data_IF_954562084524
#
_entry.id   IF_954562084524
#
_cell.length_a   1.000
_cell.length_b   1.000
_cell.length_c   1.000
_cell.angle_alpha   90.00
_cell.angle_beta   90.00
_cell.angle_gamma   90.00
#
_symmetry.space_group_name_H-M   'P 1'
#
loop_
_entity.id
_entity.type
_entity.pdbx_description
1 polymer ?
#
# COMPACT_ATOMS: atom_id res chain seq x y z
N UNK A 1 0.15 13.28 -16.39
CA UNK A 1 0.85 12.26 -15.85
C UNK A 1 2.49 12.32 -16.52
N UNK A 2 3.62 11.75 -16.31
CA UNK A 2 4.62 11.10 -16.45
C UNK A 2 4.19 9.39 -16.71
N UNK A 3 4.92 8.82 -17.54
CA UNK A 3 4.98 7.57 -17.71
C UNK A 3 4.93 6.84 -16.41
N UNK A 4 6.12 7.05 -15.76
CA UNK A 4 6.72 6.54 -14.66
C UNK A 4 5.18 6.54 -13.43
N UNK A 5 5.49 7.76 -13.55
CA UNK A 5 3.57 8.28 -12.50
C UNK A 5 2.99 7.50 -12.55
N UNK A 6 2.17 7.10 -14.16
CA UNK A 6 0.95 6.35 -14.60
C UNK A 6 1.36 4.84 -14.18
N UNK A 7 2.48 4.40 -14.36
CA UNK A 7 3.00 3.07 -13.73
C UNK A 7 2.38 3.03 -11.90
N UNK A 8 2.83 4.03 -11.59
CA UNK A 8 2.96 3.64 -10.15
C UNK A 8 1.31 3.79 -9.87
N UNK A 9 0.41 4.77 -10.24
CA UNK A 9 -1.28 4.45 -9.82
C UNK A 9 -1.49 3.44 -10.45
N UNK A 10 -1.48 2.66 -11.63
CA UNK A 10 -1.80 1.34 -12.14
C UNK A 10 -1.62 0.26 -11.38
N UNK A 11 -0.54 0.36 -10.53
CA UNK A 11 0.06 -0.57 -9.76
C UNK A 11 -0.08 -0.54 -8.07
N UNK A 12 -0.71 1.00 -8.41
CA UNK A 12 -1.56 0.68 -6.58
C UNK A 12 -3.32 0.37 -6.67
N UNK A 13 -3.56 1.16 -7.81
CA UNK A 13 -5.27 0.16 -8.58
C UNK A 13 -4.86 -1.27 -8.62
N UNK A 14 -4.79 -1.42 -9.14
CA UNK A 14 -4.18 -3.21 -8.89
C UNK A 14 -4.03 -3.88 -7.74
N UNK A 15 -3.33 -3.63 -7.15
CA UNK A 15 -3.10 -3.78 -5.67
C UNK A 15 -4.32 -3.62 -4.77
N UNK A 16 -5.38 -2.48 -4.92
CA UNK A 16 -6.41 -1.99 -4.42
C UNK A 16 -7.25 -3.19 -4.96
N UNK A 17 -7.67 -3.39 -5.89
CA UNK A 17 -8.62 -4.36 -6.50
C UNK A 17 -8.18 -5.77 -6.02
N UNK A 18 -7.16 -5.89 -5.90
CA UNK A 18 -6.72 -7.36 -5.18
C UNK A 18 -7.34 -7.50 -3.85
N UNK A 19 -6.49 -6.88 -3.12
CA UNK A 19 -6.68 -6.40 -1.54
C UNK A 19 -8.50 -6.24 -1.31
N UNK A 20 -8.98 -5.59 -2.10
CA UNK A 20 -10.52 -5.88 -2.34
C UNK A 20 -11.11 -6.84 -2.17
N UNK A 21 -10.81 -7.33 -3.06
CA UNK A 21 -11.46 -8.87 -3.62
C UNK A 21 -10.94 -9.60 -2.49
N UNK A 22 -10.00 -9.51 -2.00
CA UNK A 22 -9.70 -10.87 -0.98
C UNK A 22 -10.43 -10.55 0.54
N UNK A 23 -11.32 -9.89 0.70
CA UNK A 23 -12.38 -9.48 1.49
C UNK A 23 -13.61 -9.52 1.18
N UNK A 24 -14.03 -9.93 -0.35
CA UNK A 24 -15.69 -9.90 -0.70
C UNK A 24 -16.01 -8.46 -1.01
N UNK A 25 -15.01 -7.32 -1.12
CA UNK A 25 -15.29 -6.49 -1.23
C UNK A 25 -15.74 -5.61 -2.56
N UNK A 26 -16.32 -4.61 -2.82
CA UNK A 26 -16.32 -4.10 -3.89
C UNK A 26 -15.23 -3.16 -4.79
N UNK A 27 -15.29 -3.30 -6.18
CA UNK A 27 -14.27 -2.43 -6.95
C UNK A 27 -14.94 -1.60 -7.46
N UNK A 28 -14.79 -0.53 -8.19
CA UNK A 28 -15.42 0.24 -9.27
C UNK A 28 -13.98 1.03 -9.73
N UNK A 29 -14.24 1.03 -11.47
CA UNK A 29 -13.30 1.48 -11.94
C UNK A 29 -14.02 2.36 -12.63
N UNK A 30 -13.80 3.99 -13.35
CA UNK A 30 -13.79 4.73 -13.95
C UNK A 30 -12.83 5.26 -15.12
N UNK A 31 -13.23 5.77 -16.20
CA UNK A 31 -11.79 6.48 -16.47
C UNK A 31 -11.33 7.90 -15.41
N UNK A 32 -12.14 8.32 -14.63
CA UNK A 32 -11.22 9.80 -13.44
C UNK A 32 -11.22 8.72 -12.56
N UNK A 33 -11.44 7.83 -11.89
CA UNK A 33 -10.46 7.29 -10.18
C UNK A 33 -11.07 5.81 -10.32
N UNK A 34 -10.62 5.20 -9.11
CA UNK A 34 -10.79 3.42 -8.92
C UNK A 34 -11.45 4.01 -7.05
N UNK A 35 -12.50 3.34 -6.85
CA UNK A 35 -12.41 3.18 -5.36
C UNK A 35 -13.02 2.08 -5.05
N UNK A 36 -12.41 1.76 -4.02
CA UNK A 36 -12.36 -0.14 -3.31
C UNK A 36 -13.49 0.92 -1.80
N UNK A 37 -14.34 -0.20 -1.87
CA UNK A 37 -15.03 -0.46 -0.93
C UNK A 37 -15.36 -2.20 -0.19
N UNK A 38 -14.64 -1.97 1.08
CA UNK A 38 -14.63 -3.22 1.82
C UNK A 38 -15.99 -3.74 2.42
N UNK A 39 -16.64 -2.59 2.69
CA UNK A 39 -18.06 -2.71 3.19
C UNK A 39 -17.46 -2.80 4.80
N UNK A 40 -16.23 -2.46 5.04
CA UNK A 40 -15.72 -2.12 7.01
C UNK A 40 -15.50 -1.13 6.82
N UNK A 41 -15.52 -0.23 7.92
CA UNK A 41 -14.90 1.39 8.13
C UNK A 41 -13.87 1.71 8.84
N UNK A 42 -12.90 1.05 7.67
CA UNK A 42 -11.77 1.27 7.47
C UNK A 42 -11.24 2.85 6.58
N UNK A 43 -10.22 3.42 6.79
CA UNK A 43 -9.31 4.65 5.47
C UNK A 43 -8.66 3.62 4.80
N UNK A 44 -8.23 2.77 5.42
CA UNK A 44 -6.72 1.97 5.50
C UNK A 44 -7.08 1.00 3.89
N UNK A 45 -8.24 0.64 3.27
CA UNK A 45 -8.59 0.00 2.32
C UNK A 45 -10.09 0.11 1.82
N UNK A 46 -10.69 1.19 2.16
CA UNK A 46 -11.55 1.73 1.60
C UNK A 46 -11.11 3.21 0.65
N UNK A 47 -10.52 3.50 -0.74
CA UNK A 47 -9.81 3.93 -1.09
C UNK A 47 -10.35 4.39 -2.28
N UNK A 48 -10.15 5.67 -2.38
CA UNK A 48 -10.82 6.47 -3.37
C UNK A 48 -9.60 6.89 -4.53
N UNK A 49 -9.10 6.56 -5.41
CA UNK A 49 -7.78 7.03 -6.27
C UNK A 49 -8.16 7.72 -7.37
N UNK A 50 -8.13 8.81 -7.64
CA UNK A 50 -7.72 9.31 -9.00
C UNK A 50 -6.85 9.02 -9.76
N UNK A 51 -7.79 8.56 -11.19
CA UNK A 51 -6.49 8.34 -12.08
C UNK A 51 -6.79 8.81 -14.07
N UNK A 52 -7.49 10.37 -13.44
CA UNK A 52 -7.45 10.85 -14.46
C UNK A 52 -6.95 12.12 -14.02
N UNK A 53 -6.16 13.17 -14.73
CA UNK A 53 -5.75 14.76 -14.43
C UNK A 53 -7.47 15.85 -14.64
N UNK A 54 -8.27 15.57 -15.12
CA UNK A 54 -9.34 15.76 -15.95
C UNK A 54 -10.93 15.20 -15.09
N UNK A 55 -11.77 15.27 -14.67
CA UNK A 55 -12.42 14.59 -13.92
C UNK A 55 -13.48 14.88 -14.93
N UNK A 56 -13.69 14.07 -15.92
CA UNK A 56 -15.33 14.12 -16.98
C UNK A 56 -16.33 13.61 -16.72
N UNK A 57 -16.72 12.80 -15.70
CA UNK A 57 -17.84 13.02 -15.07
C UNK A 57 -17.86 13.08 -13.82
N UNK A 58 -17.94 14.32 -13.12
CA UNK A 58 -18.18 15.07 -12.04
C UNK A 58 -19.24 14.75 -10.77
N UNK A 59 -20.49 14.33 -11.62
CA UNK A 59 -21.61 13.56 -10.81
C UNK A 59 -21.14 11.67 -10.21
N UNK A 60 -20.61 11.16 -11.12
CA UNK A 60 -19.93 10.16 -10.61
C UNK A 60 -19.05 10.07 -9.76
N UNK A 61 -18.26 10.40 -9.80
CA UNK A 61 -17.19 10.81 -8.28
C UNK A 61 -18.16 11.29 -7.44
N UNK A 62 -18.91 12.32 -7.40
CA UNK A 62 -19.80 12.87 -6.84
C UNK A 62 -20.38 11.66 -5.82
N UNK A 63 -21.11 10.74 -6.45
CA UNK A 63 -22.15 9.75 -6.28
C UNK A 63 -21.54 9.34 -5.52
N UNK A 64 -20.10 8.77 -5.57
CA UNK A 64 -19.45 7.67 -5.11
C UNK A 64 -18.75 7.92 -3.52
N UNK A 65 -18.07 9.34 -4.11
CA UNK A 65 -18.01 9.95 -2.03
C UNK A 65 -20.04 9.73 -1.33
N UNK A 66 -20.44 10.56 -1.74
CA UNK A 66 -22.04 10.07 -1.09
C UNK A 66 -22.32 8.79 -0.79
N UNK A 67 -22.39 8.44 -1.18
CA UNK A 67 -22.84 6.78 -1.34
C UNK A 67 -21.75 6.00 0.17
N UNK A 68 -20.34 6.37 -0.30
CA UNK A 68 -19.65 5.82 0.68
C UNK A 68 -20.05 6.83 2.29
N UNK A 69 -19.79 7.88 2.52
CA UNK A 69 -21.18 8.69 3.44
C UNK A 69 -22.19 8.15 3.95
N UNK A 70 -23.37 7.94 2.96
CA UNK A 70 -24.11 7.29 3.21
C UNK A 70 -24.91 6.19 4.14
N UNK A 71 -23.60 5.31 3.50
CA UNK A 71 -23.29 3.98 4.82
C UNK A 71 -22.38 3.88 5.68
N UNK A 72 -22.47 5.56 6.21
CA UNK A 72 -21.13 5.79 7.30
C UNK A 72 -19.86 4.88 7.36
N UNK A 73 -19.04 4.61 6.06
CA UNK A 73 -18.21 3.99 5.87
C UNK A 73 -16.74 5.26 5.88
N UNK A 74 -15.63 5.49 6.73
CA UNK A 74 -14.65 5.89 6.71
C UNK A 74 -13.56 5.31 5.58
N UNK A 75 -13.84 6.12 4.44
CA UNK A 75 -12.49 6.16 3.38
C UNK A 75 -11.39 7.15 3.34
N UNK A 76 -10.26 7.06 2.49
CA UNK A 76 -9.04 7.77 2.09
C UNK A 76 -9.09 8.68 0.66
N UNK A 77 -8.84 9.25 0.27
CA UNK A 77 -8.66 9.57 -1.03
C UNK A 77 -7.25 9.63 -1.34
N UNK A 78 -6.53 9.20 -1.54
CA UNK A 78 -4.83 8.76 -2.22
C UNK A 78 -4.52 9.68 -3.25
N UNK A 79 -4.29 10.70 -3.52
CA UNK A 79 -4.18 11.55 -4.72
C UNK A 79 -2.81 12.01 -4.94
N UNK A 80 -1.76 11.83 -6.49
CA UNK A 80 -0.64 12.42 -7.16
C UNK A 80 -0.61 13.67 -6.62
N UNK A 81 0.26 14.04 -6.08
CA UNK A 81 0.27 15.99 -6.22
C UNK A 81 -0.03 16.36 -7.11
N UNK A 82 0.25 15.71 -8.66
CA UNK A 82 0.00 16.58 -10.07
C UNK A 82 -1.36 16.20 -10.05
N UNK A 83 -2.15 15.95 -9.32
CA UNK A 83 -3.59 16.27 -9.80
C UNK A 83 -4.18 17.03 -8.48
N UNK A 84 -3.55 17.33 -7.59
CA UNK A 84 -3.93 18.98 -6.51
C UNK A 84 -4.18 20.10 -7.51
N UNK A 85 -3.41 20.33 -8.32
CA UNK A 85 -3.72 21.82 -9.56
C UNK A 85 -5.20 21.51 -10.05
N UNK A 86 -5.42 20.67 -10.19
CA UNK A 86 -7.40 20.25 -11.18
C UNK A 86 -8.00 20.47 -10.66
N UNK A 87 -9.15 20.34 -11.38
CA UNK A 87 -10.69 20.01 -10.51
C UNK A 87 -10.70 19.01 -9.04
N UNK A 88 -9.73 18.06 -9.24
CA UNK A 88 -9.63 17.34 -7.98
C UNK A 88 -9.80 18.42 -6.67
N UNK A 89 -8.60 19.44 -6.83
CA UNK A 89 -8.81 20.40 -5.37
C UNK A 89 -10.05 20.89 -5.21
N UNK A 90 -10.70 21.22 -5.93
CA UNK A 90 -12.24 21.61 -5.54
C UNK A 90 -12.98 20.66 -5.11
N UNK A 91 -13.02 19.91 -5.53
CA UNK A 91 -13.61 18.40 -5.23
C UNK A 91 -13.50 17.99 -3.53
N UNK A 92 -11.93 17.84 -3.59
CA UNK A 92 -11.45 17.89 -2.04
C UNK A 92 -12.12 18.78 -1.27
N UNK A 93 -11.83 20.36 -1.06
CA UNK A 93 -12.63 21.34 -0.61
C UNK A 93 -14.08 21.25 -0.52
N UNK A 94 -14.81 20.90 -1.80
CA UNK A 94 -16.45 20.70 -1.25
C UNK A 94 -16.32 19.99 -0.19
N UNK A 95 -16.18 18.66 -0.16
CA UNK A 95 -16.32 17.72 0.61
C UNK A 95 -15.79 17.54 2.00
N UNK A 96 -14.95 18.53 2.24
CA UNK A 96 -14.23 19.36 3.40
C UNK A 96 -13.01 17.98 3.95
N UNK A 97 -12.40 17.73 2.60
CA UNK A 97 -11.49 16.73 3.22
C UNK A 97 -9.88 16.94 3.41
N UNK A 98 -9.08 16.58 4.37
CA UNK A 98 -8.24 17.26 4.92
C UNK A 98 -7.17 16.30 4.92
N UNK A 99 -5.94 16.74 4.40
CA UNK A 99 -4.59 16.11 3.96
C UNK A 99 -3.83 15.37 5.47
N UNK A 100 -4.22 14.56 5.67
CA UNK A 100 -3.91 13.88 6.41
C UNK A 100 -2.04 13.05 6.63
N UNK A 101 -1.87 12.11 5.80
CA UNK A 101 -0.25 11.95 5.19
C UNK A 101 -0.15 12.73 3.85
N UNK A 102 0.86 12.67 3.81
CA UNK A 102 2.14 13.05 2.25
C UNK A 102 3.17 11.41 1.99
N UNK A 103 3.32 11.11 1.11
CA UNK A 103 4.40 10.08 0.95
C UNK A 103 4.80 9.84 -0.70
N UNK A 104 6.57 10.09 -0.12
CA UNK A 104 6.88 9.97 -1.71
C UNK A 104 7.34 8.36 -2.43
N UNK A 105 6.57 8.76 -3.73
CA UNK A 105 6.44 7.71 -4.49
C UNK A 105 7.91 7.70 -5.26
N UNK A 106 8.98 6.11 -4.84
CA UNK A 106 10.07 5.87 -5.28
C UNK A 106 9.90 5.01 -6.27
N UNK A 107 11.08 4.64 -7.50
CA UNK A 107 10.91 3.96 -8.05
C UNK A 107 12.75 3.59 -8.50
N UNK A 108 12.88 2.42 -8.27
CA UNK A 108 14.09 1.88 -8.80
C UNK A 108 13.94 1.11 -10.29
N UNK A 109 14.59 1.48 -11.33
CA UNK A 109 14.26 1.02 -12.67
C UNK A 109 14.48 -0.26 -12.99
N UNK A 110 15.73 -0.88 -12.38
CA UNK A 110 16.16 -2.44 -12.60
C UNK A 110 16.75 -2.65 -11.08
N UNK A 111 16.49 -3.95 -10.61
CA UNK A 111 17.15 -4.52 -9.11
C UNK A 111 18.80 -4.87 -9.46
N UNK A 112 18.88 -4.96 -10.87
CA UNK A 112 20.12 -5.60 -10.93
C UNK A 112 20.57 -7.22 -10.15
N UNK A 113 21.72 -7.48 -9.88
CA UNK A 113 22.18 -8.48 -9.40
C UNK A 113 22.01 -8.18 -7.67
N UNK A 114 21.20 -8.31 -6.75
CA UNK A 114 21.37 -7.64 -5.26
C UNK A 114 21.25 -9.05 -4.09
N UNK A 115 23.02 -8.76 -3.70
CA UNK A 115 23.78 -9.78 -2.95
C UNK A 115 22.35 -9.97 -1.95
N UNK A 116 22.21 -11.25 -1.56
CA UNK A 116 21.29 -11.41 0.04
C UNK A 116 22.15 -10.85 1.04
N UNK A 117 21.61 -10.23 2.33
CA UNK A 117 21.65 -9.73 2.89
C UNK A 117 22.12 -10.84 3.96
N UNK A 118 23.62 -11.02 4.11
CA UNK A 118 24.44 -12.25 4.58
C UNK A 118 24.51 -11.89 6.06
N UNK A 119 24.11 -10.89 6.78
CA UNK A 119 24.34 -10.83 8.22
C UNK A 119 23.12 -10.63 9.35
N UNK A 120 22.22 -11.00 8.62
CA UNK A 120 20.28 -10.59 9.08
C UNK A 120 20.27 -11.64 10.36
N UNK A 121 19.97 -11.18 11.14
CA UNK A 121 19.24 -12.16 12.54
C UNK A 121 17.74 -12.58 12.40
N UNK A 122 17.20 -12.23 11.35
CA UNK A 122 15.59 -12.62 10.88
C UNK A 122 15.55 -14.14 10.26
N UNK A 123 14.52 -14.63 10.51
CA UNK A 123 14.51 -15.42 9.78
C UNK A 123 12.75 -15.53 9.09
N UNK A 124 12.69 -14.84 7.92
CA UNK A 124 12.04 -14.31 6.95
C UNK A 124 10.84 -15.83 6.34
N UNK A 125 9.37 -15.84 6.53
CA UNK A 125 8.37 -17.08 6.34
C UNK A 125 7.45 -15.92 5.16
N UNK A 126 7.14 -16.84 4.37
CA UNK A 126 5.94 -15.99 3.50
C UNK A 126 4.61 -16.89 4.38
N UNK A 127 3.91 -15.75 4.36
CA UNK A 127 2.54 -16.35 4.64
C UNK A 127 1.83 -16.99 3.88
N UNK A 128 1.57 -18.28 4.44
CA UNK A 128 1.16 -19.53 3.22
C UNK A 128 0.33 -19.92 4.47
N UNK A 129 -0.02 -19.69 5.67
CA UNK A 129 -1.09 -20.89 6.44
C UNK A 129 -1.27 -19.54 7.52
N UNK A 130 -2.61 -19.96 8.27
CA UNK A 130 -3.40 -19.11 9.11
C UNK A 130 -2.43 -18.63 10.42
N UNK A 131 -1.57 -19.44 10.67
CA UNK A 131 -0.59 -18.89 12.04
C UNK A 131 0.10 -17.71 11.29
N UNK A 132 1.50 -17.62 10.24
CA UNK A 132 2.01 -16.81 9.65
C UNK A 132 1.11 -15.52 8.92
N UNK A 133 -0.47 -15.79 8.51
CA UNK A 133 -1.04 -14.38 8.58
C UNK A 133 -1.63 -13.94 9.99
N UNK A 134 -1.62 -14.38 10.77
CA UNK A 134 -2.00 -13.98 12.25
C UNK A 134 -0.41 -13.24 12.94
N UNK A 135 0.24 -13.70 12.49
CA UNK A 135 1.52 -12.79 13.13
C UNK A 135 1.54 -11.39 12.09
N UNK A 136 1.46 -11.98 10.36
CA UNK A 136 1.55 -10.62 9.62
C UNK A 136 0.61 -9.71 10.28
N UNK A 137 -0.60 -10.26 10.56
CA UNK A 137 -1.91 -9.17 11.04
C UNK A 137 -1.47 -8.08 12.23
N UNK A 138 -1.09 -8.79 13.17
CA UNK A 138 -0.79 -8.88 14.40
C UNK A 138 0.09 -7.64 14.49
N UNK A 139 1.14 -7.58 13.63
CA UNK A 139 2.10 -6.50 13.57
C UNK A 139 1.18 -5.47 12.80
N UNK A 140 0.92 -5.99 11.59
CA UNK A 140 0.13 -4.52 10.84
C UNK A 140 -0.76 -3.65 11.72
N UNK A 141 -1.51 -4.25 12.31
CA UNK A 141 -2.85 -3.69 13.44
C UNK A 141 -2.15 -2.96 14.94
N UNK A 142 -0.93 -3.12 15.09
CA UNK A 142 -0.25 -2.78 15.84
C UNK A 142 0.14 -1.75 15.82
N UNK A 143 0.25 -0.92 14.24
CA UNK A 143 0.38 0.52 13.97
C UNK A 143 -0.94 1.57 14.59
N UNK A 144 -1.97 0.84 14.22
CA UNK A 144 -3.29 1.42 14.74
C UNK A 144 -3.55 1.86 16.30
N UNK A 145 -2.67 0.86 17.00
CA UNK A 145 -3.23 0.92 18.53
C UNK A 145 -3.76 2.08 19.21
N UNK A 146 -5.03 1.80 19.64
CA UNK A 146 -5.79 2.82 20.36
C UNK A 146 -6.52 3.31 19.59
N UNK A 147 -6.68 3.19 18.20
CA UNK A 147 -7.63 4.08 17.22
C UNK A 147 -8.82 2.86 17.19
N UNK A 148 -9.77 3.59 16.15
CA UNK A 148 -10.84 2.62 15.54
C UNK A 148 -10.82 1.72 14.65
N UNK A 149 -9.41 2.35 13.75
CA UNK A 149 -8.87 1.84 12.98
C UNK A 149 -8.62 0.15 13.02
N UNK A 150 -8.30 0.08 14.26
CA UNK A 150 -7.24 -0.94 15.17
C UNK A 150 -8.43 -2.35 14.88
N UNK A 151 -9.80 -1.89 15.52
CA UNK A 151 -10.70 -2.85 15.70
C UNK A 151 -11.29 -3.36 14.13
N UNK A 152 -11.47 -1.82 12.95
CA UNK A 152 -11.95 -2.41 11.60
C UNK A 152 -10.76 -3.11 10.60
N UNK A 153 -9.62 -3.22 11.38
CA UNK A 153 -8.77 -3.99 10.68
C UNK A 153 -8.41 -5.35 11.09
N UNK A 154 -9.09 -5.50 12.20
CA UNK A 154 -9.35 -7.39 12.92
C UNK A 154 -10.29 -7.72 11.80
N UNK A 155 -11.42 -7.24 11.83
CA UNK A 155 -12.62 -7.32 11.04
C UNK A 155 -12.31 -7.71 9.48
N UNK A 156 -11.25 -7.11 8.78
CA UNK A 156 -10.90 -6.94 7.51
C UNK A 156 -10.02 -8.77 7.71
N UNK A 157 -9.01 -8.83 8.62
CA UNK A 157 -8.26 -9.88 8.42
C UNK A 157 -9.21 -11.13 8.71
N UNK A 158 -10.17 -11.15 9.53
CA UNK A 158 -11.24 -12.12 9.43
C UNK A 158 -11.86 -12.62 8.42
N UNK A 159 -12.20 -11.15 7.48
CA UNK A 159 -12.58 -12.06 6.15
C UNK A 159 -11.84 -12.31 4.89
N UNK A 160 -10.21 -11.81 5.09
CA UNK A 160 -9.14 -11.83 4.61
C UNK A 160 -9.00 -13.55 3.56
N UNK A 161 -9.32 -13.80 2.64
CA UNK A 161 -8.62 -14.87 2.30
C UNK A 161 -7.23 -15.15 1.08
N UNK A 162 -6.22 -15.70 1.74
CA UNK A 162 -4.86 -15.82 1.55
C UNK A 162 -4.60 -16.41 0.16
N UNK A 163 -5.74 -17.07 -0.40
CA UNK A 163 -5.76 -18.17 -1.39
C UNK A 163 -5.75 -17.24 -2.59
N UNK A 164 -6.55 -15.87 -2.60
CA UNK A 164 -6.70 -14.81 -3.83
C UNK A 164 -5.73 -14.09 -3.88
N UNK A 165 -4.66 -14.15 -2.95
CA UNK A 165 -3.32 -13.42 -2.99
C UNK A 165 -2.20 -14.14 -3.89
N UNK A 166 -2.19 -15.48 -4.36
CA UNK A 166 -0.98 -16.12 -4.27
C UNK A 166 -0.55 -15.63 -5.70
N UNK A 167 -1.26 -15.64 -6.49
CA UNK A 167 -0.75 -15.25 -8.44
C UNK A 167 -0.14 -13.59 -8.55
N UNK A 168 -0.20 -12.63 -7.59
CA UNK A 168 0.20 -11.36 -7.27
C UNK A 168 1.00 -10.92 -6.53
N UNK A 169 0.57 -10.99 -5.11
CA UNK A 169 1.00 -10.58 -3.98
C UNK A 169 1.31 -11.86 -2.86
N UNK A 170 2.91 -11.47 -2.22
CA UNK A 170 3.14 -12.33 -1.51
C UNK A 170 4.14 -11.79 -0.37
N UNK A 171 3.50 -12.05 1.03
CA UNK A 171 2.98 -11.47 1.96
C UNK A 171 4.31 -12.10 3.06
N UNK A 172 5.15 -11.30 3.81
CA UNK A 172 6.23 -11.89 4.37
C UNK A 172 6.12 -11.37 5.96
N UNK A 173 6.72 -12.43 6.79
CA UNK A 173 6.69 -12.00 8.20
C UNK A 173 8.50 -12.58 8.22
N UNK A 174 9.02 -11.67 9.69
CA UNK A 174 10.88 -11.53 9.99
C UNK A 174 10.78 -11.59 11.42
N UNK A 175 10.75 -12.79 11.78
CA UNK A 175 10.80 -13.47 13.05
C UNK A 175 12.76 -13.11 13.37
N UNK A 176 11.88 -12.49 14.38
CA UNK A 176 13.93 -12.82 15.71
C UNK A 176 13.52 -13.07 17.29
N UNK A 177 14.12 -14.43 17.36
CA UNK A 177 14.47 -15.30 18.02
C UNK A 177 13.13 -15.87 18.41
N UNK A 178 12.40 -16.38 17.20
CA UNK A 178 10.78 -16.84 17.08
C UNK A 178 9.79 -15.79 17.04
N UNK A 179 10.27 -14.56 17.33
CA UNK A 179 9.29 -13.56 17.54
C UNK A 179 9.07 -12.59 16.34
N UNK A 180 7.44 -12.65 15.73
CA UNK A 180 7.29 -11.80 14.58
C UNK A 180 7.75 -10.61 15.15
N UNK A 181 8.22 -9.51 14.10
CA UNK A 181 9.21 -8.36 14.56
C UNK A 181 8.89 -7.22 13.58
N UNK A 182 8.76 -8.09 12.27
CA UNK A 182 8.49 -7.09 10.89
C UNK A 182 7.79 -7.64 9.92
N UNK A 183 7.37 -6.78 8.89
CA UNK A 183 6.50 -7.79 8.00
C UNK A 183 6.99 -7.23 6.67
N UNK A 184 6.48 -7.44 5.51
CA UNK A 184 6.74 -6.79 3.98
C UNK A 184 5.74 -7.24 3.34
N UNK A 185 5.11 -6.87 1.96
CA UNK A 185 4.64 -7.29 1.26
C UNK A 185 4.63 -6.84 -0.30
N UNK A 186 5.23 -8.18 -1.25
CA UNK A 186 5.60 -7.74 -2.43
C UNK A 186 4.35 -8.12 -3.84
N UNK A 187 4.43 -7.31 -4.19
CA UNK A 187 3.18 -6.94 -5.32
C UNK A 187 3.46 -7.00 -6.06
N UNK A 188 3.14 -8.00 -7.60
CA UNK A 188 3.74 -7.87 -9.22
C UNK A 188 2.54 -7.69 -9.91
N UNK A 189 2.84 -6.65 -10.61
CA UNK A 189 2.29 -6.42 -12.45
C UNK A 189 2.83 -7.20 -13.01
N UNK A 190 2.38 -6.67 -14.14
CA UNK A 190 2.99 -6.80 -15.72
C UNK A 190 3.83 -6.42 -15.78
N UNK A 191 4.25 -4.61 -15.68
CA UNK A 191 5.14 -4.27 -15.80
C UNK A 191 6.04 -3.68 -14.25
N UNK A 192 5.74 -4.27 -13.34
CA UNK A 192 6.41 -3.67 -12.25
C UNK A 192 6.38 -4.49 -11.07
N UNK A 193 7.20 -4.44 -9.77
CA UNK A 193 6.75 -4.64 -8.58
C UNK A 193 6.39 -3.47 -7.45
N UNK A 194 5.59 -4.09 -6.95
CA UNK A 194 5.42 -2.84 -5.55
C UNK A 194 6.14 -3.64 -4.46
N UNK A 195 6.62 -2.77 -3.54
CA UNK A 195 7.04 -2.79 -2.02
C UNK A 195 6.21 -1.85 -1.42
N UNK A 196 5.18 -3.15 -0.11
CA UNK A 196 4.44 -2.65 0.73
C UNK A 196 4.69 -3.06 1.82
N UNK A 197 4.40 -2.49 2.96
CA UNK A 197 4.22 -2.79 4.12
C UNK A 197 5.32 -3.61 5.10
N UNK A 198 6.63 -2.70 4.48
CA UNK A 198 7.63 -2.57 5.46
C UNK A 198 7.22 -2.20 6.87
N UNK A 199 7.32 -3.04 8.03
CA UNK A 199 6.61 -2.46 8.85
C UNK A 199 7.32 -3.36 9.99
N UNK A 200 8.28 -2.62 11.09
CA UNK A 200 8.55 -3.20 12.02
C UNK A 200 8.27 -2.45 13.67
N UNK A 201 7.70 -3.30 14.53
CA UNK A 201 7.54 -3.22 15.54
C UNK A 201 8.13 -2.23 16.54
N UNK A 202 8.03 -1.26 16.89
CA UNK A 202 8.11 -0.30 17.72
C UNK A 202 9.23 -0.51 18.57
N UNK A 203 9.62 -1.42 19.59
CA UNK A 203 10.68 -1.96 20.05
C UNK A 203 11.45 -2.85 19.62
N UNK A 204 11.17 -3.15 18.43
CA UNK A 204 12.42 -3.71 17.22
C UNK A 204 13.64 -2.59 16.54
N UNK A 205 12.67 -1.55 16.63
CA UNK A 205 13.36 -0.02 15.40
C UNK A 205 14.36 -0.15 15.79
N UNK A 206 15.59 0.56 15.17
CA UNK A 206 16.99 0.97 15.06
C UNK A 206 17.57 0.24 15.35
N UNK A 207 17.26 -1.08 15.01
CA UNK A 207 17.99 -2.54 14.72
C UNK A 207 18.76 -2.82 13.04
N UNK A 208 18.12 -2.24 12.17
CA UNK A 208 18.35 -2.48 10.97
C UNK A 208 17.38 -3.70 10.16
N UNK A 209 15.95 -4.00 11.18
CA UNK A 209 15.10 -5.43 10.70
C UNK A 209 14.47 -5.00 9.69
N UNK A 210 14.26 -3.70 9.42
CA UNK A 210 13.29 -3.21 8.52
C UNK A 210 14.06 -2.99 7.10
N UNK A 211 15.16 -2.55 7.52
CA UNK A 211 15.80 -2.51 6.13
C UNK A 211 16.22 -4.07 5.33
N UNK A 212 16.67 -5.35 6.38
CA UNK A 212 17.03 -6.25 6.18
C UNK A 212 15.62 -7.43 5.24
N UNK A 213 14.29 -6.75 6.12
CA UNK A 213 13.01 -7.49 5.43
C UNK A 213 12.94 -6.46 3.74
N UNK A 214 13.01 -5.09 3.59
CA UNK A 214 13.25 -4.94 2.20
C UNK A 214 14.26 -5.25 1.74
N UNK A 215 15.67 -5.38 1.78
CA UNK A 215 16.32 -5.88 1.09
C UNK A 215 15.84 -7.67 0.58
N UNK A 216 15.49 -8.09 1.32
CA UNK A 216 15.09 -9.11 1.21
C UNK A 216 13.81 -9.27 -0.12
N UNK A 217 12.76 -8.29 0.35
CA UNK A 217 11.77 -8.38 -0.48
C UNK A 217 12.48 -7.94 -2.11
N UNK A 218 13.26 -7.34 -2.60
CA UNK A 218 13.63 -7.01 -3.43
C UNK A 218 14.77 -8.14 -3.99
N UNK A 219 15.29 -9.15 -3.06
CA UNK A 219 15.60 -10.40 -3.42
C UNK A 219 14.68 -11.23 -4.34
N UNK A 220 13.90 -11.11 -3.79
CA UNK A 220 12.54 -12.03 -4.28
C UNK A 220 11.63 -11.58 -5.60
N UNK A 221 12.30 -10.53 -5.90
CA UNK A 221 11.84 -9.77 -8.00
C UNK A 221 12.63 -10.91 -8.69
N UNK A 222 12.06 -11.96 -9.53
CA UNK A 222 12.39 -12.92 -10.34
C UNK A 222 13.07 -12.20 -11.87
N UNK A 223 11.49 -11.07 -12.10
CA UNK A 223 11.97 -10.73 -13.36
C UNK A 223 13.00 -9.31 -12.89
N UNK A 224 13.99 -8.81 -13.19
CA UNK A 224 15.22 -7.96 -12.87
C UNK A 224 15.17 -6.77 -14.19
N UNK A 225 14.24 -7.38 -14.90
CA UNK A 225 13.73 -5.88 -16.22
C UNK A 225 12.55 -5.19 -15.29
N UNK A 226 11.70 -5.54 -14.56
CA UNK A 226 10.82 -4.77 -13.89
C UNK A 226 11.94 -3.92 -13.45
N UNK A 227 10.76 -2.49 -13.13
CA UNK A 227 11.14 -1.49 -11.95
C UNK A 227 10.15 -2.05 -10.81
N UNK A 228 10.93 -1.54 -9.89
CA UNK A 228 10.17 -1.19 -8.45
C UNK A 228 9.67 -0.21 -7.47
N UNK A 229 8.65 -0.23 -7.06
CA UNK A 229 7.95 0.99 -7.26
C UNK A 229 7.44 0.66 -5.58
N UNK A 230 7.49 1.75 -5.08
CA UNK A 230 6.72 1.61 -3.47
C UNK A 230 6.60 3.33 -2.90
N UNK A 231 6.08 3.80 -2.29
CA UNK A 231 5.51 4.89 -1.16
C UNK A 231 6.38 5.10 -0.13
N UNK A 232 7.17 5.36 -0.12
CA UNK A 232 7.72 6.28 1.19
C UNK A 232 7.74 7.13 2.18
N UNK A 233 6.91 7.15 4.14
CA UNK A 233 7.19 7.71 4.06
C UNK A 233 8.41 8.38 4.82
N UNK A 234 8.21 9.73 5.53
CA UNK A 234 8.96 10.51 5.93
C UNK A 234 10.07 9.51 6.41
N UNK A 235 10.37 8.88 7.45
CA UNK A 235 11.47 7.95 7.94
C UNK A 235 12.10 7.05 7.52
N UNK A 236 11.13 6.59 6.04
CA UNK A 236 11.51 5.24 5.38
C UNK A 236 12.19 5.57 4.24
N UNK A 237 12.11 7.03 4.17
CA UNK A 237 12.97 7.41 2.39
C UNK A 237 14.43 7.24 2.48
N UNK A 238 15.05 7.47 3.80
CA UNK A 238 16.61 7.20 3.33
C UNK A 238 16.74 5.65 3.43
N UNK A 239 16.38 4.98 3.54
CA UNK A 239 16.43 3.44 3.51
C UNK A 239 16.42 3.16 2.00
N UNK A 240 15.71 3.54 1.47
CA UNK A 240 15.34 3.58 -0.39
C UNK A 240 16.08 4.37 -1.04
N UNK A 241 16.21 5.37 -0.82
CA UNK A 241 17.47 6.27 -1.42
C UNK A 241 19.21 5.76 -1.51
N UNK A 242 19.45 5.24 -0.09
CA UNK A 242 20.59 4.27 -0.45
C UNK A 242 20.60 3.06 -1.22
N UNK A 243 19.51 2.55 -1.50
CA UNK A 243 19.32 1.02 -2.31
C UNK A 243 19.08 1.61 -3.33
N UNK A 244 19.16 2.86 -4.56
CA UNK A 244 18.84 3.52 -5.35
C UNK A 244 18.33 4.15 -6.31
N UNK A 245 16.61 3.89 -5.39
CA UNK A 245 15.50 4.31 -5.63
C UNK A 245 15.32 6.07 -5.38
N UNK A 246 15.00 6.39 -6.61
CA UNK A 246 14.58 7.92 -7.01
C UNK A 246 13.30 8.03 -6.86
N UNK A 247 12.95 9.58 -6.78
CA UNK A 247 11.12 10.33 -6.10
C UNK A 247 11.21 10.19 -7.31
N UNK A 248 9.91 10.15 -7.96
CA UNK A 248 9.42 10.33 -9.28
C UNK A 248 8.53 11.09 -8.66
N UNK A 249 6.97 10.70 -7.49
CA UNK A 249 6.04 12.14 -7.49
C UNK A 249 5.97 12.19 -5.83
N UNK A 250 4.88 12.73 -5.04
CA UNK A 250 4.40 12.53 -4.57
C UNK A 250 2.76 12.19 -3.92
N UNK A 251 2.61 11.10 -3.14
CA UNK A 251 1.10 10.52 -3.08
C UNK A 251 0.54 11.41 -1.73
N UNK A 252 -0.44 12.66 -1.49
CA UNK A 252 -1.16 12.96 -0.38
C UNK A 252 -2.24 11.69 -0.47
N UNK A 253 -2.45 11.93 0.70
CA UNK A 253 -3.70 10.92 2.01
C UNK A 253 -5.04 12.16 1.93
N UNK A 254 -6.00 12.06 1.66
CA UNK A 254 -7.35 13.04 2.59
C UNK A 254 -8.16 12.22 2.97
N UNK A 255 -8.51 12.66 4.40
CA UNK A 255 -9.69 12.36 4.83
C UNK A 255 -10.54 13.06 4.83
#
# INVERSE_FOLDING_TARGET
MKPEQQMAIRQLEEKIHLFSSAVNGTFLATDDFVLSNTHISTDTFNLLLPTSAQIQDPKKVKAAIEHMRSQKLIFSTWIDHHLLHTDWADLLKEYELQEVERNTIMMLEHTGDIDPVTSSSLTIKEVLDEQTLFDYKHIFIELFKGSTEAAALEVYFQRFSIELLHSKARMFVGYEHHKPVTTGLLFETNDSYGIYDVITRAEHRGKGLGSDMFHYLLTQTENKQKCVILQASADGKNIYQRAGFQPISEMAVFE
#
